data_IF_922726496504
#
_entry.id   IF_922726496504
#
_cell.length_a   1.000
_cell.length_b   1.000
_cell.length_c   1.000
_cell.angle_alpha   90.00
_cell.angle_beta   90.00
_cell.angle_gamma   90.00
#
_symmetry.space_group_name_H-M   'P 1'
#
loop_
_entity.id
_entity.type
_entity.pdbx_description
1 polymer ?
#
# COMPACT_ATOMS: atom_id res chain seq x y z
N UNK A 1 -18.13 -3.54 2.57
CA UNK A 1 -16.97 -2.93 2.64
C UNK A 1 -15.24 -3.04 3.27
N UNK A 2 -14.37 -3.82 2.58
CA UNK A 2 -13.72 -3.71 3.77
C UNK A 2 -12.65 -2.61 3.70
N UNK A 3 -12.42 -2.29 4.62
CA UNK A 3 -11.47 -0.55 4.71
C UNK A 3 -10.42 -0.70 5.78
N UNK A 4 -10.60 -1.89 7.30
CA UNK A 4 -9.45 -2.32 7.42
C UNK A 4 -8.85 -3.22 7.91
N UNK A 5 -7.77 -3.66 7.44
CA UNK A 5 -7.02 -4.96 7.55
C UNK A 5 -5.89 -4.76 8.54
N UNK A 6 -4.70 -6.02 8.57
CA UNK A 6 -4.19 -5.93 9.32
C UNK A 6 -2.64 -6.66 8.19
N UNK A 7 -1.48 -6.04 8.70
CA UNK A 7 -0.12 -6.54 7.78
C UNK A 7 0.95 -7.32 8.79
N UNK A 8 0.70 -8.66 9.56
CA UNK A 8 1.52 -9.26 10.57
C UNK A 8 2.55 -10.06 10.01
N UNK A 9 2.81 -10.19 8.37
CA UNK A 9 3.87 -10.80 7.94
C UNK A 9 5.08 -9.65 7.99
N UNK A 10 6.48 -10.25 7.95
CA UNK A 10 7.49 -9.87 7.86
C UNK A 10 7.87 -9.24 6.40
N UNK A 11 8.75 -8.41 6.71
CA UNK A 11 9.60 -7.93 4.97
C UNK A 11 10.19 -9.08 4.07
N UNK A 12 11.02 -10.20 5.05
CA UNK A 12 11.30 -11.17 3.81
C UNK A 12 10.61 -12.00 3.75
N UNK A 13 9.69 -12.65 4.54
CA UNK A 13 8.65 -13.41 4.01
C UNK A 13 7.95 -12.51 2.54
N UNK A 14 7.29 -11.46 2.97
CA UNK A 14 6.44 -10.69 1.53
C UNK A 14 7.68 -10.45 0.31
N UNK A 15 8.67 -10.31 0.37
CA UNK A 15 9.83 -10.21 -0.74
C UNK A 15 10.33 -12.10 -0.76
N UNK A 16 10.46 -12.93 -0.39
CA UNK A 16 9.99 -14.21 -0.01
C UNK A 16 9.13 -14.68 -1.76
N UNK A 17 7.96 -14.07 -1.15
CA UNK A 17 6.07 -14.58 -1.47
C UNK A 17 6.31 -13.78 -3.06
N UNK A 18 6.25 -12.80 -3.25
CA UNK A 18 6.35 -12.05 -3.97
C UNK A 18 7.38 -11.82 -5.55
N UNK A 19 8.83 -12.47 -5.03
CA UNK A 19 10.11 -12.33 -6.00
C UNK A 19 10.37 -10.69 -5.96
N UNK A 20 9.93 -10.10 -4.84
CA UNK A 20 10.40 -8.55 -5.19
C UNK A 20 12.00 -8.52 -4.62
N UNK A 21 12.69 -7.84 -5.77
CA UNK A 21 14.20 -7.65 -5.12
C UNK A 21 14.50 -6.67 -4.93
N UNK A 22 13.82 -5.49 -5.24
CA UNK A 22 14.19 -4.36 -4.67
C UNK A 22 13.04 -3.96 -3.80
N UNK A 23 13.61 -3.57 -2.74
CA UNK A 23 13.22 -3.05 -1.34
C UNK A 23 13.45 -1.27 -0.86
N UNK A 24 12.02 -0.74 -0.90
CA UNK A 24 12.33 0.38 -0.41
C UNK A 24 11.50 1.36 1.04
N UNK A 25 11.37 0.32 1.76
CA UNK A 25 10.28 -0.07 2.72
C UNK A 25 11.17 0.90 4.14
N UNK A 26 12.60 0.05 3.80
CA UNK A 26 13.27 0.39 5.53
C UNK A 26 13.23 -0.67 6.43
N UNK A 27 12.81 -0.42 7.47
CA UNK A 27 12.22 -1.24 8.15
C UNK A 27 10.87 -1.45 8.65
N UNK A 28 9.89 -2.53 8.43
CA UNK A 28 9.00 -2.55 8.08
C UNK A 28 8.48 -3.06 9.72
N UNK A 29 7.91 -2.93 10.13
CA UNK A 29 6.96 -2.94 11.13
C UNK A 29 6.02 -3.69 11.13
N UNK A 30 5.40 -4.45 11.77
CA UNK A 30 3.94 -5.08 12.19
C UNK A 30 2.73 -4.39 11.92
N UNK A 31 1.97 -4.42 11.03
CA UNK A 31 0.64 -3.23 10.70
C UNK A 31 -0.20 -4.02 11.47
N UNK A 32 -0.49 -3.28 12.67
CA UNK A 32 -1.70 -3.79 13.35
C UNK A 32 -3.52 -3.54 12.71
N UNK A 33 -3.39 -1.66 12.21
CA UNK A 33 -4.61 -1.64 11.41
C UNK A 33 -4.22 -0.36 10.72
N UNK A 34 -4.60 -0.79 9.23
CA UNK A 34 -4.51 -0.08 8.36
C UNK A 34 -5.71 0.18 7.73
N UNK A 35 -6.00 1.42 7.63
CA UNK A 35 -7.05 2.69 7.33
C UNK A 35 -6.82 3.08 6.05
N UNK A 36 -7.73 3.68 5.87
CA UNK A 36 -7.61 4.51 4.42
C UNK A 36 -6.94 5.64 4.58
N UNK A 37 -6.15 6.18 3.27
CA UNK A 37 -5.27 7.12 3.48
C UNK A 37 -3.75 6.92 4.26
N UNK A 38 -3.95 5.64 5.59
CA UNK A 38 -2.65 5.31 5.91
C UNK A 38 -1.26 5.00 4.61
N UNK A 39 -0.27 4.73 5.29
CA UNK A 39 1.06 4.27 4.39
C UNK A 39 0.56 2.82 4.46
N UNK A 40 0.42 2.38 3.43
CA UNK A 40 1.23 0.73 3.62
C UNK A 40 1.92 0.19 2.73
N UNK A 41 2.32 -1.04 2.85
CA UNK A 41 3.27 -1.67 1.64
C UNK A 41 2.71 -2.64 1.16
N UNK A 42 3.01 -2.56 -0.69
CA UNK A 42 2.52 -2.77 -1.91
C UNK A 42 3.73 -3.18 -2.58
N UNK A 43 3.46 -4.04 -3.05
CA UNK A 43 4.64 -4.58 -4.45
C UNK A 43 4.27 -4.30 -5.46
N UNK A 44 5.05 -3.74 -6.20
CA UNK A 44 4.85 -2.96 -7.32
C UNK A 44 5.92 -3.20 -8.62
N UNK A 45 4.96 -2.95 -10.03
CA UNK A 45 6.37 -3.05 -11.23
C UNK A 45 6.70 -1.96 -11.61
N UNK A 46 8.53 -1.78 -11.74
CA UNK A 46 8.77 -0.89 -12.01
C UNK A 46 9.78 -1.23 -12.96
N UNK A 47 10.13 -0.22 -14.04
CA UNK A 47 11.07 -0.63 -15.03
C UNK A 47 12.43 -1.95 -14.89
N UNK A 48 12.66 -1.72 -13.42
CA UNK A 48 14.39 -2.16 -12.90
C UNK A 48 13.53 -3.61 -11.90
N UNK A 49 12.11 -3.78 -12.38
CA UNK A 49 11.78 -4.70 -11.62
C UNK A 49 10.69 -4.48 -10.82
N UNK A 50 10.16 -5.84 -10.00
CA UNK A 50 9.10 -5.70 -8.83
C UNK A 50 9.95 -4.81 -7.35
N UNK A 51 9.21 -4.48 -6.69
CA UNK A 51 9.55 -3.24 -6.17
C UNK A 51 8.69 -3.40 -4.22
N UNK A 52 9.12 -3.87 -3.54
CA UNK A 52 8.21 -3.44 -2.50
C UNK A 52 8.60 -1.86 -1.89
N UNK A 53 7.59 -1.57 -1.61
CA UNK A 53 7.09 0.45 -1.26
C UNK A 53 6.32 0.26 -0.19
N UNK A 54 6.34 1.54 0.50
CA UNK A 54 5.29 2.13 1.11
C UNK A 54 4.52 3.18 0.53
N UNK A 55 3.28 3.11 0.44
CA UNK A 55 2.05 4.08 -0.37
C UNK A 55 1.22 4.59 0.77
N UNK A 56 0.35 5.69 0.11
CA UNK A 56 -0.25 5.83 1.12
C UNK A 56 -1.86 4.73 -0.10
N UNK A 57 -2.62 3.93 1.03
CA UNK A 57 -3.83 3.40 0.80
C UNK A 57 -5.14 4.40 0.39
N UNK A 58 -4.97 4.92 -1.09
CA UNK A 58 -6.10 6.14 -1.78
C UNK A 58 -5.74 6.17 -2.70
N UNK A 59 -6.04 4.75 -3.63
CA UNK A 59 -6.70 5.89 -5.37
C UNK A 59 -6.77 7.27 -5.29
N UNK A 60 -6.15 8.24 -6.06
CA UNK A 60 -6.76 9.48 -6.33
C UNK A 60 -7.93 9.17 -7.26
N UNK A 61 -9.13 9.52 -6.89
CA UNK A 61 -10.47 10.22 -7.44
C UNK A 61 -9.99 10.28 -8.74
N UNK A 62 -10.73 9.36 -9.31
CA UNK A 62 -11.14 9.65 -10.96
C UNK A 62 -11.43 10.99 -11.28
N UNK A 63 -10.39 12.37 -11.97
CA UNK A 63 -10.78 13.25 -12.19
C UNK A 63 -12.09 13.58 -13.01
N UNK A 64 -13.24 12.34 -13.29
CA UNK A 64 -14.05 12.22 -14.19
C UNK A 64 -15.40 12.22 -12.41
N UNK A 65 -15.08 12.14 -11.36
CA UNK A 65 -16.09 11.78 -10.37
C UNK A 65 -15.89 12.76 -9.50
N UNK A 66 -15.58 14.19 -9.68
CA UNK A 66 -15.15 15.40 -8.95
C UNK A 66 -16.51 16.16 -8.83
N UNK A 67 -17.87 15.40 -8.69
CA UNK A 67 -18.51 15.97 -7.92
C UNK A 67 -18.71 16.86 -6.64
N UNK A 68 -18.54 17.83 -6.43
CA UNK A 68 -18.08 18.75 -4.96
C UNK A 68 -19.57 18.09 -4.00
N UNK A 69 -18.96 17.29 -3.33
CA UNK A 69 -19.93 16.54 -2.35
C UNK A 69 -20.39 18.01 -1.33
N UNK A 70 -21.08 18.77 -1.56
CA UNK A 70 -21.76 19.87 -0.71
C UNK A 70 -22.05 19.25 0.59
N UNK A 71 -21.39 19.38 1.76
CA UNK A 71 -21.72 18.75 3.13
C UNK A 71 -22.63 19.62 3.36
N UNK A 72 -24.07 19.23 4.03
CA UNK A 72 -25.43 20.50 4.04
C UNK A 72 -25.10 19.85 5.90
#
# INVERSE_FOLDING_TARGET
MCNLYRVLSNQEAIRAITSAMIDSTGNMEPLQEVWPDYMAPIVRNTPAGRELANVRWGLPSSSQGLEPETSE
#
